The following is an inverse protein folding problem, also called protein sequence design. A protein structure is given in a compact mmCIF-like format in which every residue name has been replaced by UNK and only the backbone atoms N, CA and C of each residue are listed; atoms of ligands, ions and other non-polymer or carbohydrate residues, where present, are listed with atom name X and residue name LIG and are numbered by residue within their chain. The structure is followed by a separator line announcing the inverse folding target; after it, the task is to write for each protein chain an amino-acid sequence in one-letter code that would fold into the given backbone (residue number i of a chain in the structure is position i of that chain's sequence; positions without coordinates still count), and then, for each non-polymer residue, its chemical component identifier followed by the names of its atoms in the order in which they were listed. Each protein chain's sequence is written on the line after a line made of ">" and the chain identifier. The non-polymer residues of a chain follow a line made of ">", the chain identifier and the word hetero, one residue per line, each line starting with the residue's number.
data_IF_772937940525
#
_entry.id   IF_772937940525
#
_cell.length_a   1.000
_cell.length_b   1.000
_cell.length_c   1.000
_cell.angle_alpha   90.00
_cell.angle_beta   90.00
_cell.angle_gamma   90.00
#
_symmetry.space_group_name_H-M   'P 1'
#
loop_
_entity.id
_entity.type
_entity.pdbx_description
1 polymer ?
#
# COMPACT_ATOMS: atom_id res chain seq x y z
N UNK A 1 8.07 16.89 -16.01
CA UNK A 1 8.76 15.10 -15.63
C UNK A 1 6.68 14.51 -15.25
N UNK A 2 6.91 13.66 -15.76
CA UNK A 2 5.69 12.68 -14.75
C UNK A 2 6.12 11.96 -13.43
N UNK A 3 5.78 12.35 -12.26
CA UNK A 3 6.12 12.12 -10.88
C UNK A 3 6.33 10.03 -11.30
N UNK A 4 6.59 9.53 -10.61
CA UNK A 4 6.91 8.13 -10.16
C UNK A 4 7.66 7.57 -9.18
N UNK A 5 7.09 6.37 -8.39
CA UNK A 5 7.47 6.32 -7.22
C UNK A 5 7.40 4.50 -7.20
N UNK A 6 8.70 4.01 -6.67
CA UNK A 6 8.86 2.54 -6.80
C UNK A 6 8.25 2.06 -5.67
N UNK A 7 7.60 0.64 -6.10
CA UNK A 7 6.91 -0.13 -5.29
C UNK A 7 7.39 -1.68 -4.60
N UNK A 8 7.02 -2.24 -3.99
CA UNK A 8 7.33 -3.34 -3.77
C UNK A 8 5.83 -4.09 -2.97
N UNK A 9 5.71 -5.54 -3.23
CA UNK A 9 4.29 -6.27 -3.08
C UNK A 9 4.67 -7.46 -2.53
N UNK A 10 4.27 -8.19 -1.65
CA UNK A 10 4.32 -9.43 -1.16
C UNK A 10 3.48 -10.19 -1.60
N UNK A 11 2.70 -10.17 -1.43
CA UNK A 11 1.52 -11.04 -2.46
C UNK A 11 0.13 -10.44 -3.23
N UNK A 12 0.14 -11.60 -4.16
CA UNK A 12 -0.65 -11.60 -5.35
C UNK A 12 -2.10 -12.17 -5.00
N UNK A 13 -3.02 -11.41 -5.99
CA UNK A 13 -4.63 -11.92 -6.01
C UNK A 13 -5.13 -11.69 -6.98
N UNK A 14 -5.95 -12.94 -7.36
CA UNK A 14 -7.00 -12.71 -8.39
C UNK A 14 -8.66 -12.37 -7.98
N UNK A 15 -8.42 -11.19 -8.58
CA UNK A 15 -10.60 -10.57 -8.49
C UNK A 15 -11.23 -11.63 -9.03
N UNK A 16 -10.82 -12.11 -10.21
CA UNK A 16 -11.82 -12.71 -10.71
C UNK A 16 -11.29 -14.61 -11.45
N UNK A 17 -10.29 -14.39 -11.48
CA UNK A 17 -10.09 -15.81 -11.35
C UNK A 17 -10.77 -17.37 -10.71
N UNK A 18 -11.46 -18.22 -11.59
CA UNK A 18 -12.29 -19.49 -11.02
C UNK A 18 -11.37 -21.02 -10.18
N UNK A 19 -10.06 -20.60 -10.08
CA UNK A 19 -9.12 -21.44 -9.73
C UNK A 19 -9.56 -21.49 -8.42
N UNK A 20 -8.96 -22.54 -7.75
CA UNK A 20 -9.41 -22.61 -6.09
C UNK A 20 -8.28 -21.92 -5.70
N UNK A 21 -6.84 -21.43 -5.89
CA UNK A 21 -6.03 -20.61 -5.68
C UNK A 21 -6.19 -19.31 -5.65
N UNK A 22 -7.16 -18.74 -6.91
CA UNK A 22 -7.52 -17.45 -7.12
C UNK A 22 -8.68 -17.29 -6.00
N UNK A 23 -9.32 -18.04 -5.76
CA UNK A 23 -10.45 -18.14 -4.48
C UNK A 23 -10.04 -18.15 -3.16
N UNK A 24 -8.67 -18.88 -2.77
CA UNK A 24 -8.11 -18.95 -1.52
C UNK A 24 -7.50 -17.18 -1.53
N UNK A 25 -7.12 -16.88 -2.42
CA UNK A 25 -6.33 -15.72 -2.65
C UNK A 25 -7.18 -14.24 -2.30
N UNK A 26 -8.24 -14.44 -2.84
CA UNK A 26 -9.74 -13.65 -2.07
C UNK A 26 -9.62 -13.79 -0.58
N UNK A 27 -9.85 -14.89 -0.23
CA UNK A 27 -10.02 -15.02 1.32
C UNK A 27 -8.64 -14.28 1.44
N UNK A 28 -7.82 -14.49 1.65
CA UNK A 28 -6.65 -14.26 2.04
C UNK A 28 -6.37 -12.35 2.01
N UNK A 29 -6.95 -11.66 1.00
CA UNK A 29 -7.33 -10.47 0.59
C UNK A 29 -8.57 -9.64 1.65
N UNK A 30 -9.33 -10.75 1.59
CA UNK A 30 -10.35 -10.06 2.29
C UNK A 30 -9.81 -10.41 3.95
N UNK A 31 -9.48 -11.10 4.34
CA UNK A 31 -8.70 -11.57 5.78
C UNK A 31 -7.44 -10.11 6.22
N UNK A 32 -7.06 -9.91 5.09
CA UNK A 32 -5.63 -8.59 5.39
C UNK A 32 -6.66 -7.26 5.38
N UNK A 33 -7.79 -6.83 4.88
CA UNK A 33 -8.79 -5.92 4.48
C UNK A 33 -9.44 -5.83 5.92
N UNK A 34 -9.98 -7.10 6.64
CA UNK A 34 -10.47 -7.28 7.78
C UNK A 34 -9.40 -6.80 9.16
N UNK A 35 -8.14 -6.56 8.78
CA UNK A 35 -6.88 -6.23 10.04
C UNK A 35 -6.40 -7.87 10.61
N UNK A 36 -6.63 -8.58 10.02
CA UNK A 36 -6.33 -9.68 10.83
C UNK A 36 -4.93 -10.05 10.85
N UNK A 37 -4.84 -10.00 12.24
CA UNK A 37 -3.27 -9.70 12.70
C UNK A 37 -2.50 -11.45 12.39
N UNK A 38 -3.50 -12.47 12.88
CA UNK A 38 -2.90 -13.79 12.69
C UNK A 38 -2.41 -13.73 11.40
N UNK A 39 -3.10 -13.36 10.24
CA UNK A 39 -2.85 -13.31 8.72
C UNK A 39 -1.65 -13.07 7.92
N UNK A 40 -1.92 -11.64 8.82
CA UNK A 40 -0.66 -11.07 8.77
C UNK A 40 0.61 -11.11 9.00
N UNK A 41 0.39 -11.83 10.50
CA UNK A 41 1.71 -12.42 11.42
C UNK A 41 2.07 -13.56 10.15
N UNK A 42 1.44 -14.36 9.97
CA UNK A 42 1.72 -15.68 9.30
C UNK A 42 2.69 -15.23 7.72
N UNK A 43 2.15 -13.70 7.41
CA UNK A 43 3.37 -13.61 6.36
C UNK A 43 5.21 -13.17 6.65
N UNK A 44 5.20 -13.10 8.24
CA UNK A 44 6.34 -12.39 8.56
C UNK A 44 7.36 -13.47 7.90
N UNK A 45 7.55 -14.69 8.75
CA UNK A 45 8.37 -16.13 7.78
C UNK A 45 8.95 -16.34 6.67
N UNK A 46 7.91 -15.52 5.88
CA UNK A 46 8.05 -15.67 4.39
C UNK A 46 8.73 -14.10 3.23
N UNK A 47 8.09 -13.52 4.70
CA UNK A 47 9.43 -11.64 4.60
C UNK A 47 10.60 -12.05 4.71
N UNK A 48 10.58 -12.77 5.94
CA UNK A 48 12.52 -12.83 5.90
C UNK A 48 13.07 -14.25 4.98
N UNK A 49 12.21 -15.31 4.05
CA UNK A 49 12.83 -15.88 2.90
C UNK A 49 13.69 -14.83 2.05
N UNK A 50 14.82 -15.47 1.90
CA UNK A 50 15.32 -15.02 1.00
C UNK A 50 15.07 -14.17 -0.81
N UNK A 51 14.02 -14.85 -0.94
CA UNK A 51 12.98 -14.74 -1.92
C UNK A 51 12.24 -13.47 -1.98
N UNK A 52 12.22 -13.12 -0.89
CA UNK A 52 11.71 -11.37 -0.55
C UNK A 52 12.91 -10.71 -0.10
N UNK A 53 14.07 -10.95 -0.23
CA UNK A 53 15.03 -9.60 -0.23
C UNK A 53 14.88 -8.63 -0.99
N UNK A 54 14.27 -8.73 -1.86
CA UNK A 54 13.68 -7.43 -3.41
C UNK A 54 13.10 -6.45 -2.50
N UNK A 55 12.58 -6.49 -1.34
CA UNK A 55 11.47 -5.86 -0.69
C UNK A 55 12.22 -5.29 0.66
N UNK A 56 13.43 -5.21 0.98
CA UNK A 56 13.90 -5.40 1.79
C UNK A 56 14.49 -3.55 1.90
N UNK A 57 14.97 -2.81 0.43
CA UNK A 57 14.48 -1.36 0.38
C UNK A 57 13.27 -0.58 1.13
N UNK A 58 12.29 -1.19 1.06
CA UNK A 58 10.59 -1.00 1.16
C UNK A 58 10.32 -1.21 3.05
N UNK A 59 11.44 -1.77 3.77
CA UNK A 59 10.58 -2.42 5.25
C UNK A 59 12.21 -2.80 5.88
N UNK A 60 13.02 -2.07 5.29
CA UNK A 60 14.25 -2.03 5.92
C UNK A 60 13.96 -1.49 7.16
N UNK A 61 15.04 -2.12 8.53
CA UNK A 61 15.58 -1.34 9.56
C UNK A 61 15.49 0.52 10.05
N UNK A 62 16.19 0.70 8.59
CA UNK A 62 16.28 2.44 8.80
C UNK A 62 14.77 3.08 8.19
N UNK A 63 13.99 2.33 7.63
CA UNK A 63 12.77 2.64 7.13
C UNK A 63 11.53 3.55 7.76
N UNK A 64 10.80 4.55 8.02
CA UNK A 64 9.57 5.01 8.77
C UNK A 64 8.71 4.38 8.21
N UNK A 65 7.75 3.65 8.36
CA UNK A 65 6.46 3.08 8.13
C UNK A 65 5.37 4.22 8.30
N UNK A 66 4.82 4.05 7.02
CA UNK A 66 3.79 5.73 7.11
C UNK A 66 2.20 4.59 6.43
N UNK A 67 0.99 4.50 7.27
CA UNK A 67 0.01 4.05 6.74
C UNK A 67 -0.98 4.59 5.86
N UNK A 68 -1.23 4.01 5.06
CA UNK A 68 -2.47 4.76 3.75
C UNK A 68 -3.39 4.88 4.36
N UNK A 69 -4.21 6.53 4.13
CA UNK A 69 -5.41 6.59 4.62
C UNK A 69 -6.53 5.57 3.97
N UNK A 70 -7.40 5.17 5.20
CA UNK A 70 -8.58 4.74 4.59
C UNK A 70 -9.66 5.84 3.33
N UNK A 71 -10.71 5.43 3.02
CA UNK A 71 -11.16 5.88 1.90
C UNK A 71 -11.95 6.86 2.95
N UNK A 72 -12.56 6.85 3.79
CA UNK A 72 -12.90 7.81 4.97
C UNK A 72 -12.38 8.29 5.80
N UNK A 73 -12.75 9.52 6.96
CA UNK A 73 -12.42 9.71 7.79
C UNK A 73 -12.53 8.24 8.62
N UNK A 74 -11.49 8.45 9.51
CA UNK A 74 -11.21 7.26 10.42
C UNK A 74 -11.85 8.33 12.24
N UNK A 75 -12.71 7.70 12.53
CA UNK A 75 -13.40 7.76 13.58
C UNK A 75 -12.44 6.83 14.80
N UNK A 76 -12.82 7.35 16.13
CA UNK A 76 -11.72 6.69 17.54
C UNK A 76 -12.09 5.20 17.13
N UNK A 77 -11.34 4.61 17.29
CA UNK A 77 -11.45 2.93 17.35
C UNK A 77 -11.77 2.34 16.33
N UNK A 78 -11.84 2.91 14.95
CA UNK A 78 -12.48 1.74 13.85
C UNK A 78 -11.08 1.49 12.92
N UNK A 79 -11.42 0.35 12.55
CA UNK A 79 -10.31 -0.49 11.80
C UNK A 79 -9.64 0.47 10.95
N UNK A 80 -7.97 0.34 11.23
CA UNK A 80 -7.44 1.42 10.32
C UNK A 80 -6.39 -0.08 9.80
N UNK A 81 -6.46 -0.99 8.22
CA UNK A 81 -5.85 -1.95 7.98
C UNK A 81 -4.65 -2.08 7.74
N UNK A 82 -4.12 -0.66 7.18
CA UNK A 82 -2.70 -0.40 6.92
C UNK A 82 -1.72 -0.20 7.82
N UNK A 83 -2.42 0.53 9.10
CA UNK A 83 -1.86 0.35 10.47
C UNK A 83 -2.02 -0.66 10.84
N UNK A 84 -2.31 -1.34 11.00
CA UNK A 84 -2.36 -2.83 11.56
C UNK A 84 -1.47 -3.55 11.01
N UNK A 85 -1.03 -3.32 9.52
CA UNK A 85 0.36 -4.16 8.66
C UNK A 85 1.25 -3.03 8.95
N UNK A 86 1.20 -2.21 9.44
CA UNK A 86 2.97 -1.29 9.98
C UNK A 86 2.87 -1.73 10.87
N UNK A 87 1.73 -2.20 12.25
CA UNK A 87 2.03 -2.51 13.62
C UNK A 87 2.81 -3.41 13.69
N UNK A 88 2.54 -5.00 12.82
CA UNK A 88 2.77 -6.02 13.00
C UNK A 88 4.01 -6.67 12.49
N UNK A 89 4.20 -5.47 11.09
CA UNK A 89 5.43 -5.81 10.72
C UNK A 89 6.79 -4.43 11.52
N UNK A 90 6.31 -4.00 12.16
CA UNK A 90 7.00 -2.64 13.60
C UNK A 90 7.57 -4.00 14.57
N UNK A 91 6.45 -5.09 15.37
CA UNK A 91 6.83 -5.71 16.06
C UNK A 91 7.84 -7.02 15.87
N UNK A 92 7.97 -7.25 14.32
CA UNK A 92 8.47 -8.35 13.84
C UNK A 92 9.66 -7.89 13.36
N UNK A 93 10.24 -6.69 13.34
CA UNK A 93 11.84 -6.11 13.43
C UNK A 93 11.52 -5.74 11.78
N UNK A 94 10.79 -5.25 11.19
CA UNK A 94 10.52 -4.49 9.71
C UNK A 94 10.12 -3.01 10.04
N UNK A 95 10.59 -2.02 9.51
CA UNK A 95 10.80 -0.55 9.69
C UNK A 95 11.53 0.08 10.78
N UNK A 96 11.77 0.82 11.09
CA UNK A 96 12.59 1.68 12.28
C UNK A 96 11.21 1.79 13.10
N UNK A 97 9.97 3.02 12.63
CA UNK A 97 9.16 3.24 13.39
C UNK A 97 7.80 3.00 12.64
N UNK A 98 6.56 3.58 13.33
CA UNK A 98 5.39 3.50 12.63
C UNK A 98 4.84 4.76 12.63
N UNK A 99 4.48 5.82 11.84
CA UNK A 99 4.13 7.52 12.01
C UNK A 99 2.86 7.54 11.28
N UNK A 100 1.92 8.17 11.52
CA UNK A 100 0.36 8.48 11.03
C UNK A 100 0.95 9.99 10.21
N UNK A 101 1.77 10.40 9.52
CA UNK A 101 1.51 11.73 8.78
C UNK A 101 0.21 12.03 7.88
N UNK A 102 -0.51 11.18 7.62
CA UNK A 102 -1.36 11.00 6.43
C UNK A 102 -3.00 11.24 7.46
N UNK A 103 -3.79 11.94 6.89
CA UNK A 103 -5.43 11.71 7.70
C UNK A 103 -6.31 12.00 6.32
N UNK A 104 -7.34 11.37 6.38
CA UNK A 104 -8.33 11.57 5.60
C UNK A 104 -9.15 12.51 6.23
N UNK A 105 -9.73 13.59 5.53
CA UNK A 105 -10.76 14.71 6.19
C UNK A 105 -11.45 14.42 5.25
N UNK A 106 -11.94 14.23 3.82
CA UNK A 106 -13.04 13.75 3.48
C UNK A 106 -13.38 12.46 2.25
N UNK A 107 -14.43 11.68 2.65
CA UNK A 107 -14.73 10.70 2.35
C UNK A 107 -14.66 10.67 0.64
N UNK A 108 -13.76 9.67 0.35
CA UNK A 108 -13.68 9.23 -1.23
C UNK A 108 -14.74 8.06 -1.57
N UNK A 109 -15.29 7.90 -2.64
CA UNK A 109 -15.53 6.81 -3.41
C UNK A 109 -14.75 5.16 -2.99
N UNK A 110 -14.63 4.20 -2.82
CA UNK A 110 -14.12 2.88 -2.63
C UNK A 110 -13.66 2.35 -3.93
N UNK A 111 -12.36 2.26 -4.29
CA UNK A 111 -11.50 1.73 -5.29
C UNK A 111 -12.00 0.64 -5.43
N UNK A 112 -12.41 -0.24 -4.37
CA UNK A 112 -12.73 -1.71 -4.91
C UNK A 112 -13.91 -1.87 -5.16
N UNK A 113 -15.14 -1.20 -5.05
CA UNK A 113 -16.25 -1.44 -4.98
C UNK A 113 -16.68 -0.64 -6.62
N UNK A 114 -16.01 0.30 -7.25
CA UNK A 114 -15.99 1.43 -8.14
C UNK A 114 -15.74 0.63 -9.48
N UNK A 115 -16.46 0.75 -10.65
CA UNK A 115 -15.61 0.28 -11.87
C UNK A 115 -14.60 1.09 -12.05
N UNK A 116 -13.44 0.99 -12.88
CA UNK A 116 -12.27 1.35 -12.78
C UNK A 116 -12.53 2.81 -13.68
N UNK A 117 -13.43 2.87 -14.55
CA UNK A 117 -13.65 4.10 -15.03
C UNK A 117 -14.12 5.56 -13.89
N UNK A 118 -14.95 5.08 -12.61
CA UNK A 118 -15.16 5.17 -11.69
C UNK A 118 -14.43 5.81 -10.73
N UNK A 119 -13.42 5.04 -10.38
CA UNK A 119 -12.46 5.02 -9.14
C UNK A 119 -11.71 6.48 -9.43
N UNK A 120 -11.55 7.41 -8.27
CA UNK A 120 -11.01 8.46 -7.69
C UNK A 120 -9.68 8.58 -8.37
N UNK A 121 -9.39 9.59 -8.95
CA UNK A 121 -8.32 9.87 -9.49
C UNK A 121 -7.63 10.65 -8.49
N UNK A 122 -6.31 10.91 -8.86
CA UNK A 122 -5.08 11.23 -7.72
C UNK A 122 -5.37 12.75 -7.65
N UNK A 123 -5.47 13.99 -8.07
CA UNK A 123 -5.87 14.68 -7.60
C UNK A 123 -7.18 15.06 -6.43
N UNK A 124 -8.07 13.61 -6.71
CA UNK A 124 -9.34 13.63 -5.65
C UNK A 124 -8.49 13.00 -4.49
N UNK A 125 -8.03 12.32 -4.30
CA UNK A 125 -7.06 11.65 -3.15
C UNK A 125 -6.28 12.69 -2.73
N UNK A 126 -5.81 13.40 -2.94
CA UNK A 126 -4.82 14.68 -2.43
C UNK A 126 -5.22 15.78 -2.19
N UNK A 127 -6.67 16.18 -2.99
CA UNK A 127 -8.08 17.07 -2.12
C UNK A 127 -8.58 16.65 -0.43
N UNK A 128 -8.48 15.48 -0.41
CA UNK A 128 -9.25 15.03 0.65
C UNK A 128 -8.16 14.09 1.67
N UNK A 129 -6.89 14.11 1.62
CA UNK A 129 -6.11 13.69 2.13
C UNK A 129 -4.96 14.84 2.90
N UNK A 130 -5.15 14.95 4.40
CA UNK A 130 -4.09 15.93 4.84
C UNK A 130 -2.61 15.58 4.63
N UNK A 131 -1.59 16.00 5.08
CA UNK A 131 0.34 15.50 5.42
C UNK A 131 0.35 16.69 6.19
N UNK A 132 0.92 15.92 7.20
CA UNK A 132 1.40 16.77 8.66
C UNK A 132 2.98 16.46 8.35
N UNK A 133 3.85 17.82 8.64
CA UNK A 133 4.95 17.47 8.36
C UNK A 133 5.37 17.50 9.71
N UNK A 134 6.36 16.34 9.58
CA UNK A 134 7.06 15.63 10.80
C UNK A 134 8.35 16.98 11.50
N UNK A 135 8.09 17.18 12.72
CA UNK A 135 9.36 17.62 13.52
C UNK A 135 11.01 17.32 13.00
N UNK A 136 11.00 15.80 12.96
CA UNK A 136 12.21 15.32 12.51
C UNK A 136 11.74 14.52 11.37
N UNK A 137 12.64 15.37 10.24
CA UNK A 137 12.15 14.49 8.53
C UNK A 137 12.62 12.79 8.09
N UNK A 138 12.23 11.89 8.54
CA UNK A 138 12.64 10.81 8.18
C UNK A 138 13.62 10.94 6.77
N UNK A 139 14.44 9.98 6.67
CA UNK A 139 15.50 9.74 5.13
C UNK A 139 14.94 8.86 4.49
N UNK A 140 13.98 7.63 4.80
CA UNK A 140 13.42 6.84 4.03
C UNK A 140 11.90 7.27 4.52
N UNK A 141 10.74 6.75 3.86
CA UNK A 141 9.40 6.70 4.20
C UNK A 141 9.06 5.53 3.50
N UNK A 142 8.44 4.77 3.54
CA UNK A 142 7.64 3.75 3.25
C UNK A 142 6.14 3.57 3.48
N UNK A 143 5.11 4.13 2.23
CA UNK A 143 3.75 4.23 2.40
C UNK A 143 3.73 2.58 1.99
N UNK A 144 2.61 2.21 3.33
CA UNK A 144 1.85 1.26 3.78
C UNK A 144 0.52 0.66 3.53
N UNK A 145 0.56 0.00 2.32
CA UNK A 145 -1.22 -0.15 1.93
C UNK A 145 -1.58 -1.48 2.30
N UNK A 146 -2.69 -1.70 2.35
CA UNK A 146 -3.26 -2.84 2.43
C UNK A 146 -3.33 -4.00 0.88
N UNK A 147 -3.86 -3.25 -0.38
CA UNK A 147 -3.86 -3.59 -1.39
C UNK A 147 -3.53 -2.58 -2.45
N UNK A 148 -2.60 -3.11 -3.66
CA UNK A 148 -2.43 -2.11 -4.89
C UNK A 148 -3.00 -2.80 -5.88
N UNK A 149 -4.10 -1.99 -6.57
CA UNK A 149 -4.40 -1.99 -7.62
C UNK A 149 -3.49 -0.89 -8.26
N UNK A 150 -3.95 0.14 -9.10
CA UNK A 150 -3.59 1.13 -9.79
C UNK A 150 -2.49 2.09 -9.26
N UNK A 151 -2.90 1.83 -7.73
CA UNK A 151 -1.72 2.84 -6.67
C UNK A 151 -2.05 4.09 -6.40
N UNK A 152 -3.11 4.52 -7.11
CA UNK A 152 -3.41 5.97 -7.24
C UNK A 152 -3.48 6.74 -5.72
N UNK A 153 -4.36 5.73 -4.64
CA UNK A 153 -4.33 6.53 -3.06
C UNK A 153 -2.89 6.68 -2.98
N UNK A 154 -2.02 5.61 -2.80
CA UNK A 154 -0.47 5.25 -2.47
C UNK A 154 0.27 6.55 -2.95
N UNK A 155 0.00 6.90 -4.41
CA UNK A 155 0.89 8.29 -5.38
C UNK A 155 0.28 8.85 -4.83
N UNK A 156 -1.14 9.39 -4.46
CA UNK A 156 -1.45 10.69 -3.97
C UNK A 156 -0.60 10.95 -2.42
N UNK A 157 -0.66 9.30 -1.70
CA UNK A 157 -0.19 9.86 -0.57
C UNK A 157 1.47 10.18 -0.41
N UNK A 158 2.18 9.89 -1.67
CA UNK A 158 3.55 9.76 -1.93
C UNK A 158 3.88 11.25 -2.69
N UNK A 159 3.17 11.98 -3.29
CA UNK A 159 3.22 13.14 -3.38
C UNK A 159 3.04 14.04 -2.56
N UNK A 160 2.04 14.12 -1.64
CA UNK A 160 1.86 15.04 -0.32
C UNK A 160 2.78 14.95 0.42
N UNK A 161 3.68 13.68 1.02
CA UNK A 161 4.60 13.64 1.77
C UNK A 161 5.83 13.76 1.13
N UNK A 162 6.32 14.26 -0.11
CA UNK A 162 7.28 15.01 -0.47
C UNK A 162 6.85 16.21 -0.60
N UNK A 163 5.86 16.70 -0.83
CA UNK A 163 5.69 18.13 -0.22
C UNK A 163 5.69 18.59 1.37
N UNK A 164 5.91 18.10 1.95
CA UNK A 164 5.57 18.35 3.85
C UNK A 164 7.84 17.85 3.91
N UNK A 165 7.74 16.30 3.15
CA UNK A 165 9.43 16.01 3.42
C UNK A 165 10.04 15.69 2.02
N UNK A 166 10.52 17.17 1.44
CA UNK A 166 11.46 17.27 -0.08
C UNK A 166 12.33 16.19 0.05
N UNK A 167 12.88 16.07 1.17
CA UNK A 167 14.72 15.38 0.94
C UNK A 167 14.40 14.19 1.13
N UNK A 168 13.66 13.32 1.76
CA UNK A 168 13.02 12.11 1.94
C UNK A 168 13.04 11.11 0.89
N UNK A 169 13.39 9.72 0.63
CA UNK A 169 13.27 9.17 -0.04
C UNK A 169 11.83 8.32 -0.28
N UNK A 170 10.69 8.27 -0.81
CA UNK A 170 9.66 7.84 -0.63
C UNK A 170 9.24 6.19 -1.55
N UNK A 171 8.85 5.52 -0.85
CA UNK A 171 8.58 4.48 -1.57
C UNK A 171 7.21 3.84 -1.19
N UNK A 172 6.26 2.87 -2.12
CA UNK A 172 5.33 2.47 -1.50
C UNK A 172 5.50 0.70 -1.55
N UNK A 173 4.81 0.69 -0.19
CA UNK A 173 4.68 -1.22 -0.38
C UNK A 173 3.41 -1.43 -0.13
N UNK A 174 2.58 -2.59 -0.26
CA UNK A 174 1.05 -3.00 -0.13
C UNK A 174 1.25 -4.84 -0.08
N UNK A 175 0.72 -5.09 0.94
CA UNK A 175 0.83 -6.55 1.38
C UNK A 175 0.38 -7.27 0.55
N UNK A 176 -0.65 -7.06 -0.81
CA UNK A 176 -0.93 -7.59 -1.92
C UNK A 176 -1.42 -6.94 -3.02
N UNK A 177 -0.82 -6.91 -4.08
CA UNK A 177 -1.14 -6.53 -5.48
C UNK A 177 -2.78 -7.58 -6.11
N UNK A 178 -3.25 -6.86 -6.91
CA UNK A 178 -4.13 -7.25 -8.17
C UNK A 178 -2.87 -7.60 -9.07
N UNK A 179 -3.51 -9.28 -9.88
CA UNK A 179 -2.68 -10.03 -10.78
C UNK A 179 -2.79 -9.12 -11.91
N UNK A 180 -3.54 -7.95 -12.06
CA UNK A 180 -3.69 -7.23 -13.53
C UNK A 180 -4.64 -7.86 -14.33
N UNK A 181 -4.50 -8.13 -15.59
CA UNK A 181 -5.51 -8.90 -16.39
C UNK A 181 -5.79 -10.40 -16.84
N UNK A 182 -4.42 -10.78 -15.77
CA UNK A 182 -4.35 -12.44 -15.58
C UNK A 182 -5.55 -12.63 -14.88
N UNK A 183 -6.44 -13.83 -15.50
CA UNK A 183 -7.54 -13.99 -14.54
C UNK A 183 -7.14 -14.90 -13.70
N UNK A 184 -6.29 -16.08 -13.79
CA UNK A 184 -5.85 -17.02 -12.55
C UNK A 184 -4.36 -16.75 -12.25
N UNK A 185 -3.99 -17.15 -10.79
CA UNK A 185 -2.92 -16.96 -10.34
C UNK A 185 -2.12 -18.03 -10.27
N UNK A 186 -0.67 -18.30 -9.91
CA UNK A 186 -0.05 -19.78 -9.92
C UNK A 186 0.38 -19.46 -8.60
N UNK A 187 0.62 -18.35 -7.94
CA UNK A 187 1.42 -18.69 -6.75
C UNK A 187 0.40 -17.25 -5.58
N UNK A 188 0.27 -17.43 -4.46
CA UNK A 188 -0.30 -16.28 -3.46
C UNK A 188 1.24 -15.31 -2.88
N UNK A 189 1.65 -15.94 -2.46
CA UNK A 189 3.21 -15.38 -2.08
C UNK A 189 3.88 -15.52 -2.99
N UNK A 190 4.18 -13.70 -3.83
CA UNK A 190 4.77 -13.76 -4.93
C UNK A 190 5.40 -12.22 -4.85
N UNK A 191 6.37 -12.14 -3.79
CA UNK A 191 6.89 -10.91 -3.66
C UNK A 191 7.40 -10.41 -5.01
N UNK A 192 7.15 -8.89 -5.61
CA UNK A 192 7.15 -8.23 -6.85
C UNK A 192 7.97 -6.61 -6.59
N UNK A 193 8.37 -5.94 -7.58
CA UNK A 193 8.78 -4.51 -7.33
C UNK A 193 8.23 -4.08 -8.25
N UNK A 194 8.19 -2.86 -8.38
CA UNK A 194 8.37 -1.88 -9.99
C UNK A 194 8.03 -0.71 -9.76
N UNK A 195 7.48 0.04 -10.91
CA UNK A 195 7.47 1.61 -10.38
C UNK A 195 5.56 2.24 -10.90
N UNK A 196 5.24 2.84 -10.39
CA UNK A 196 3.93 3.94 -10.20
C UNK A 196 4.30 4.78 -10.78
N UNK A 197 3.55 5.30 -12.59
CA UNK A 197 4.41 6.24 -12.68
C UNK A 197 2.54 7.42 -12.72
N UNK A 198 2.60 8.60 -12.25
CA UNK A 198 1.70 9.35 -12.45
C UNK A 198 1.29 10.30 -13.65
N UNK A 199 0.09 10.52 -14.41
CA UNK A 199 0.03 11.26 -15.47
C UNK A 199 -0.45 12.63 -15.13
N UNK A 200 -0.76 13.48 -16.12
CA UNK A 200 -1.07 14.53 -15.67
C UNK A 200 -2.97 14.70 -15.86
N UNK A 201 -3.16 13.71 -16.31
CA UNK A 201 -5.07 13.27 -16.07
C UNK A 201 -5.30 12.58 -14.99
N UNK A 202 -3.73 12.99 -14.17
CA UNK A 202 -4.46 12.69 -12.70
C UNK A 202 -4.62 10.62 -12.60
N UNK A 203 -4.57 10.22 -13.64
CA UNK A 203 -4.33 8.77 -13.84
C UNK A 203 -3.27 8.42 -13.16
N UNK A 204 -2.88 7.12 -12.61
CA UNK A 204 -1.74 6.18 -12.64
C UNK A 204 -1.65 4.98 -13.97
N UNK A 205 -0.45 4.72 -13.85
CA UNK A 205 0.15 3.49 -14.28
C UNK A 205 0.50 2.88 -13.47
N UNK A 206 0.96 1.33 -13.19
CA UNK A 206 1.56 0.23 -12.08
C UNK A 206 1.98 -0.76 -13.44
N UNK A 207 3.54 -0.31 -13.42
CA UNK A 207 4.47 -1.07 -13.92
C UNK A 207 5.08 -2.35 -13.22
N UNK A 208 4.54 -4.00 -13.66
CA UNK A 208 4.93 -5.01 -13.16
C UNK A 208 6.37 -4.66 -12.61
#
# INVERSE_FOLDING_TARGET
>A
MPSSYKYGTFANYSPRGISDLSKRSRGTCGSIKAGRVDIIASAVPHLKDPKADILLPFLGSDVTLVPAPRSAPLPDGALWPAKVICDVLHEHGFGKDVQTYLKRMKAVPRSSNSPAAERPLVPVHMESIEAERPFFVPDKITIVDDVLTMGRTSFACAELLRDVCPDAEIRIFAMIRTQGLQEDIERIVDPATGIIIGYPSGKTHRDP
#
